data_IF_533512940399
#
_entry.id   IF_533512940399
#
_cell.length_a   1.000
_cell.length_b   1.000
_cell.length_c   1.000
_cell.angle_alpha   90.00
_cell.angle_beta   90.00
_cell.angle_gamma   90.00
#
_symmetry.space_group_name_H-M   'P 1'
#
loop_
_entity.id
_entity.type
_entity.pdbx_description
1 polymer ?
#
# COMPACT_ATOMS: atom_id res chain seq x y z
N UNK A 1 -21.40 -4.50 -4.49
CA UNK A 1 -20.25 -3.99 -5.10
C UNK A 1 -19.03 -4.87 -4.55
N UNK A 2 -18.77 -6.64 -5.79
CA UNK A 2 -17.65 -7.07 -5.05
C UNK A 2 -16.79 -6.91 -5.86
N UNK A 3 -15.14 -6.65 -5.37
CA UNK A 3 -14.09 -6.56 -6.58
C UNK A 3 -13.92 -7.50 -6.71
N UNK A 4 -13.26 -7.47 -8.48
CA UNK A 4 -13.02 -8.59 -9.00
C UNK A 4 -11.92 -9.63 -8.16
N UNK A 5 -11.63 -9.51 -7.24
CA UNK A 5 -10.38 -9.96 -6.51
C UNK A 5 -11.06 -11.24 -5.10
N UNK A 6 -12.62 -11.58 -4.96
CA UNK A 6 -12.91 -12.63 -4.57
C UNK A 6 -11.79 -13.97 -4.51
N UNK A 7 -11.59 -14.10 -3.52
CA UNK A 7 -10.68 -15.48 -3.28
C UNK A 7 -8.85 -15.04 -3.64
N UNK A 8 -8.62 -13.96 -4.36
CA UNK A 8 -7.30 -13.87 -4.77
C UNK A 8 -6.53 -12.60 -3.71
N UNK A 9 -6.81 -12.22 -2.42
CA UNK A 9 -6.29 -11.50 -1.53
C UNK A 9 -6.19 -12.29 -0.28
N UNK A 10 -5.21 -12.15 0.29
CA UNK A 10 -4.83 -12.71 2.04
C UNK A 10 -4.40 -11.88 2.99
N UNK A 11 -4.94 -11.43 3.78
CA UNK A 11 -4.01 -10.13 4.33
C UNK A 11 -3.49 -10.33 5.76
N UNK A 12 -2.57 -10.14 5.91
CA UNK A 12 -1.45 -9.99 7.24
C UNK A 12 -1.51 -9.04 7.69
N UNK A 13 -2.06 -8.15 8.62
CA UNK A 13 -1.89 -7.28 9.53
C UNK A 13 -1.81 -5.90 8.80
N UNK A 14 -2.54 -6.17 7.95
CA UNK A 14 -3.14 -4.85 7.17
C UNK A 14 -2.43 -5.05 5.71
N UNK A 15 -1.51 -5.78 5.12
CA UNK A 15 -0.53 -5.80 4.19
C UNK A 15 -1.66 -7.12 3.25
N UNK A 16 -2.28 -6.79 2.05
CA UNK A 16 -2.67 -7.56 1.36
C UNK A 16 -1.31 -8.14 0.16
N UNK A 17 -1.88 -9.81 0.32
CA UNK A 17 -1.09 -10.64 -0.81
C UNK A 17 -1.78 -10.84 -2.18
N UNK A 18 -1.24 -10.55 -3.38
CA UNK A 18 -2.22 -10.72 -4.32
C UNK A 18 -1.15 -11.46 -5.33
N UNK A 19 -1.28 -12.09 -6.18
CA UNK A 19 -0.87 -13.28 -6.41
C UNK A 19 -1.81 -12.89 -8.04
N UNK A 20 -0.74 -12.07 -9.07
CA UNK A 20 -0.68 -11.92 -10.67
C UNK A 20 -1.72 -13.24 -11.12
N UNK A 21 -2.42 -13.59 -11.90
CA UNK A 21 -3.00 -14.54 -12.64
C UNK A 21 -2.84 -14.11 -13.79
N UNK A 22 -2.31 -13.05 -14.90
CA UNK A 22 -1.74 -12.29 -16.36
C UNK A 22 -0.97 -11.88 -16.15
N UNK A 23 0.32 -12.37 -16.96
CA UNK A 23 1.29 -11.62 -16.90
C UNK A 23 0.69 -10.34 -18.46
N UNK A 24 1.22 -9.38 -18.38
CA UNK A 24 1.24 -8.04 -19.20
C UNK A 24 1.63 -6.42 -18.49
N UNK A 25 1.30 -5.64 -19.08
CA UNK A 25 1.59 -4.39 -18.63
C UNK A 25 0.55 -3.84 -17.60
N UNK A 26 0.66 -3.39 -16.19
CA UNK A 26 -0.51 -2.91 -15.10
C UNK A 26 0.38 -1.55 -15.18
N UNK A 27 -0.73 -0.81 -14.82
CA UNK A 27 -0.32 0.52 -14.12
C UNK A 27 -0.47 0.36 -12.88
N UNK A 28 -0.28 1.51 -12.30
CA UNK A 28 -0.20 1.36 -10.70
C UNK A 28 -0.05 2.39 -9.87
N UNK A 29 -0.80 3.13 -9.51
CA UNK A 29 -1.23 4.35 -9.09
C UNK A 29 -1.13 4.60 -7.39
N UNK A 30 -0.21 5.34 -6.66
CA UNK A 30 -0.75 5.14 -5.36
C UNK A 30 -0.20 6.31 -5.09
N UNK A 31 -1.05 6.84 -3.70
CA UNK A 31 -0.89 7.33 -2.67
C UNK A 31 -0.69 7.48 -1.41
N UNK A 32 0.57 7.76 -0.93
CA UNK A 32 0.54 8.15 0.73
C UNK A 32 -0.73 8.89 1.24
N UNK A 33 -0.36 8.74 2.83
CA UNK A 33 -1.31 9.22 3.67
C UNK A 33 -1.09 10.59 3.89
N UNK A 34 -1.94 11.75 4.36
CA UNK A 34 -1.33 12.62 5.04
C UNK A 34 -1.11 12.44 6.57
N UNK A 35 -0.41 13.49 7.31
CA UNK A 35 -0.21 13.20 8.73
C UNK A 35 -1.24 13.90 9.21
N UNK A 36 -1.77 13.38 10.26
CA UNK A 36 -2.26 13.52 11.63
C UNK A 36 -2.62 15.41 11.78
N UNK A 37 -3.87 15.44 11.57
CA UNK A 37 -4.04 16.82 11.56
C UNK A 37 -4.39 17.24 13.22
N UNK A 38 -3.27 18.64 13.52
CA UNK A 38 -3.80 18.73 14.94
C UNK A 38 -4.37 20.64 15.48
N UNK A 39 -3.80 20.61 16.66
CA UNK A 39 -4.56 22.01 16.73
C UNK A 39 -3.87 22.89 16.25
N UNK A 40 -2.75 22.91 15.60
CA UNK A 40 -2.10 23.84 14.96
C UNK A 40 -2.68 23.65 13.46
N UNK A 41 -3.16 23.04 12.87
CA UNK A 41 -3.89 22.68 11.52
C UNK A 41 -3.35 21.31 10.95
N UNK A 42 -3.81 21.57 9.65
CA UNK A 42 -3.41 19.89 9.38
C UNK A 42 -1.86 19.39 8.83
N UNK A 43 -1.67 18.50 9.18
CA UNK A 43 -0.47 17.87 8.44
C UNK A 43 0.37 17.54 7.23
N UNK A 44 1.73 17.31 7.05
CA UNK A 44 2.06 17.18 5.78
C UNK A 44 0.86 16.20 4.73
N UNK A 45 0.91 16.38 3.14
CA UNK A 45 -0.06 15.65 2.75
C UNK A 45 1.28 14.50 1.77
N UNK A 46 0.34 13.32 1.94
CA UNK A 46 1.30 12.28 1.02
C UNK A 46 1.06 12.37 -0.37
N UNK A 47 2.66 11.54 -1.01
CA UNK A 47 2.65 12.12 -2.34
C UNK A 47 1.61 11.59 -3.32
N UNK A 48 1.28 11.55 -4.54
CA UNK A 48 0.92 10.54 -5.43
C UNK A 48 1.62 10.39 -6.71
N UNK A 49 1.89 8.73 -7.30
CA UNK A 49 2.92 8.55 -7.78
C UNK A 49 1.87 7.24 -9.00
N UNK A 50 2.80 7.56 -10.15
CA UNK A 50 1.92 6.79 -11.27
C UNK A 50 3.13 6.01 -11.97
N UNK A 51 3.03 5.02 -12.29
CA UNK A 51 4.17 4.38 -13.36
C UNK A 51 3.10 2.91 -14.28
N UNK A 52 3.84 2.40 -15.00
CA UNK A 52 3.64 1.11 -15.70
C UNK A 52 4.32 0.41 -15.09
N UNK A 53 4.54 -0.98 -15.21
CA UNK A 53 5.33 -2.05 -14.97
C UNK A 53 4.69 -3.34 -15.68
N UNK A 54 5.78 -3.95 -16.55
CA UNK A 54 5.99 -5.15 -17.09
C UNK A 54 5.73 -6.28 -15.85
N UNK A 55 4.77 -6.90 -15.88
CA UNK A 55 4.53 -7.81 -14.61
C UNK A 55 3.98 -9.10 -15.15
N UNK A 56 4.24 -10.24 -14.72
CA UNK A 56 4.02 -11.90 -15.23
C UNK A 56 3.40 -12.21 -13.98
N UNK A 57 2.62 -13.30 -14.76
CA UNK A 57 1.61 -14.81 -13.99
C UNK A 57 2.74 -15.45 -13.28
N UNK A 58 1.75 -15.73 -11.93
CA UNK A 58 2.27 -15.79 -10.85
C UNK A 58 2.97 -15.13 -9.71
N UNK A 59 3.49 -13.59 -10.53
CA UNK A 59 4.10 -12.76 -9.51
C UNK A 59 3.32 -12.83 -8.12
N UNK A 60 3.60 -12.77 -6.94
CA UNK A 60 3.12 -12.36 -5.64
C UNK A 60 3.45 -10.47 -5.61
N UNK A 61 2.23 -9.71 -5.77
CA UNK A 61 2.00 -8.28 -4.57
C UNK A 61 2.10 -8.09 -3.54
N UNK A 62 2.75 -7.43 -2.94
CA UNK A 62 2.51 -7.46 -1.45
C UNK A 62 2.15 -5.76 -1.52
N UNK A 63 0.75 -5.74 -0.94
CA UNK A 63 -0.08 -4.46 -1.28
C UNK A 63 0.03 -3.61 0.09
N UNK A 64 0.48 -2.73 0.58
CA UNK A 64 0.33 -2.01 2.35
C UNK A 64 -0.51 -0.59 1.61
N UNK A 65 -1.79 -0.08 2.32
CA UNK A 65 -2.05 1.31 1.97
C UNK A 65 -1.87 2.25 3.50
N UNK A 66 -1.33 3.47 3.01
CA UNK A 66 -1.10 4.26 4.36
C UNK A 66 -2.18 4.74 4.36
N UNK A 67 -2.40 4.69 6.61
CA UNK A 67 -3.29 5.52 6.88
C UNK A 67 -3.21 6.75 7.34
N UNK A 68 -3.79 7.89 7.39
CA UNK A 68 -3.87 8.73 7.86
C UNK A 68 -3.48 8.92 9.32
N UNK A 69 -2.28 9.76 9.78
CA UNK A 69 -1.56 9.64 10.85
C UNK A 69 -3.03 9.71 12.24
N UNK A 70 -2.81 9.83 13.63
CA UNK A 70 -4.18 9.85 14.07
C UNK A 70 -4.04 11.29 14.60
N UNK A 71 -5.54 11.87 14.01
CA UNK A 71 -5.73 13.10 14.45
C UNK A 71 -5.38 13.55 16.11
N UNK A 72 -5.06 14.55 17.04
CA UNK A 72 -4.86 15.00 18.07
C UNK A 72 -3.88 16.48 18.31
N UNK A 73 -3.92 16.79 19.29
CA UNK A 73 -3.12 18.30 19.92
C UNK A 73 -1.57 17.58 19.50
N UNK A 74 -0.95 16.06 19.41
CA UNK A 74 -0.05 15.89 19.41
C UNK A 74 0.05 14.53 18.10
N UNK A 75 -0.40 14.99 17.19
CA UNK A 75 -0.65 14.06 15.16
C UNK A 75 1.00 13.44 15.35
N UNK A 76 0.10 11.83 14.73
CA UNK A 76 1.10 11.22 14.67
C UNK A 76 1.04 11.77 12.96
N UNK A 77 2.57 10.86 11.95
CA UNK A 77 3.20 10.88 10.95
C UNK A 77 2.00 10.17 10.21
N UNK A 78 1.90 10.16 8.93
CA UNK A 78 1.17 9.59 8.06
C UNK A 78 1.82 8.48 7.23
N UNK A 79 1.25 7.42 7.02
CA UNK A 79 1.74 6.27 6.45
C UNK A 79 2.23 6.51 5.02
N UNK A 80 2.95 5.65 4.33
CA UNK A 80 3.51 5.54 2.82
C UNK A 80 2.00 4.25 2.51
N UNK A 81 1.89 4.85 1.01
CA UNK A 81 1.33 3.15 0.58
C UNK A 81 2.60 2.88 -0.36
N UNK A 82 2.29 1.41 -0.53
CA UNK A 82 3.55 0.23 -1.16
C UNK A 82 3.04 -0.66 -1.65
N UNK A 83 3.36 -0.75 -3.01
CA UNK A 83 3.52 -1.81 -3.52
C UNK A 83 4.64 -2.50 -4.27
N UNK A 84 4.83 -3.55 -3.45
CA UNK A 84 5.99 -4.39 -3.59
C UNK A 84 5.86 -5.87 -4.43
N UNK A 85 7.03 -6.59 -5.03
CA UNK A 85 7.13 -7.84 -5.30
C UNK A 85 8.07 -8.95 -4.88
N UNK A 86 7.56 -10.24 -4.71
CA UNK A 86 8.51 -11.21 -4.19
C UNK A 86 8.06 -12.75 -3.60
N UNK A 87 9.06 -13.19 -2.96
CA UNK A 87 8.21 -14.83 -2.55
C UNK A 87 8.08 -14.88 -1.26
N UNK A 88 8.00 -13.66 -0.45
CA UNK A 88 7.73 -13.32 1.22
C UNK A 88 8.20 -11.56 1.02
N UNK A 89 7.15 -10.97 2.50
CA UNK A 89 6.95 -9.87 2.56
C UNK A 89 8.60 -9.49 3.06
N UNK A 90 9.76 -10.08 3.92
CA UNK A 90 11.18 -9.60 4.20
C UNK A 90 12.01 -9.44 2.91
N UNK A 91 11.66 -10.46 2.18
CA UNK A 91 12.54 -9.95 0.97
C UNK A 91 12.03 -9.39 -0.53
N UNK A 92 10.86 -8.83 0.05
CA UNK A 92 9.77 -8.19 -1.55
C UNK A 92 10.78 -6.90 -1.68
N UNK A 93 10.63 -6.61 -3.04
CA UNK A 93 11.45 -5.48 -3.69
C UNK A 93 10.11 -4.54 -4.32
N UNK A 94 10.64 -3.21 -4.22
CA UNK A 94 9.42 -1.73 -4.47
C UNK A 94 9.97 -1.90 -5.83
N UNK A 95 8.01 -1.82 -6.38
CA UNK A 95 8.08 -1.62 -7.62
C UNK A 95 7.29 0.26 -7.61
N UNK A 96 6.59 0.41 -6.28
CA UNK A 96 6.39 1.68 -6.36
C UNK A 96 6.26 1.79 -4.92
N UNK A 97 6.51 3.23 -4.60
CA UNK A 97 5.90 3.55 -2.71
C UNK A 97 6.04 5.26 -3.39
N UNK A 98 4.73 5.28 -2.57
CA UNK A 98 4.20 6.57 -1.88
C UNK A 98 4.79 7.60 -1.35
N UNK A 99 5.23 8.00 -0.74
CA UNK A 99 5.76 8.67 0.92
C UNK A 99 4.25 9.28 1.64
N UNK A 100 4.47 9.11 2.88
CA UNK A 100 3.48 9.62 3.41
C UNK A 100 3.86 11.13 4.08
N UNK A 101 3.05 12.10 4.56
CA UNK A 101 3.74 13.07 5.31
C UNK A 101 3.37 13.24 6.56
N UNK A 102 4.35 14.33 7.19
CA UNK A 102 4.75 13.76 8.55
C UNK A 102 3.84 15.21 9.53
N UNK A 103 3.48 15.16 10.78
CA UNK A 103 2.69 16.02 11.12
C UNK A 103 3.30 16.92 11.97
N UNK A 104 2.59 17.92 12.56
CA UNK A 104 2.76 18.85 12.97
C UNK A 104 3.75 19.26 14.44
N UNK A 105 4.86 19.52 14.91
CA UNK A 105 4.30 20.00 16.40
C UNK A 105 3.51 21.02 17.15
N UNK A 106 2.82 21.05 18.72
CA UNK A 106 2.61 22.07 19.18
C UNK A 106 2.79 23.00 19.12
N UNK A 107 2.19 24.18 18.87
CA UNK A 107 1.97 25.31 19.47
C UNK A 107 3.62 26.38 17.81
N UNK A 108 3.49 25.08 16.79
CA UNK A 108 4.58 25.66 15.71
C UNK A 108 3.76 26.17 14.71
N UNK A 109 3.60 27.39 14.05
CA UNK A 109 3.27 27.84 12.96
C UNK A 109 3.42 27.36 11.94
N UNK A 110 4.43 26.62 12.13
CA UNK A 110 5.41 25.84 10.80
C UNK A 110 4.53 25.62 9.75
N UNK A 111 4.42 26.50 8.70
CA UNK A 111 3.05 25.73 7.71
C UNK A 111 4.49 24.72 6.69
N UNK A 112 5.24 24.64 7.10
CA UNK A 112 6.74 24.31 6.08
C UNK A 112 6.06 23.41 5.02
N UNK A 113 7.03 23.13 3.92
CA UNK A 113 7.05 22.33 2.91
C UNK A 113 7.74 21.26 3.28
N UNK A 114 8.08 21.02 4.31
CA UNK A 114 8.95 19.51 4.68
C UNK A 114 8.13 18.74 5.43
N UNK A 115 7.27 19.19 5.74
CA UNK A 115 5.76 18.55 6.18
C UNK A 115 5.33 17.03 5.11
N UNK A 116 5.15 17.89 3.75
CA UNK A 116 4.68 16.91 3.05
C UNK A 116 5.90 15.93 2.21
N UNK A 117 5.06 15.09 2.06
CA UNK A 117 6.05 13.86 1.38
C UNK A 117 6.77 14.56 0.44
N UNK A 118 8.26 13.54 0.36
CA UNK A 118 9.21 13.54 -0.49
C UNK A 118 9.15 13.05 -1.68
N UNK A 119 8.83 13.70 -3.12
CA UNK A 119 8.73 12.90 -4.34
C UNK A 119 9.52 12.13 -4.72
N UNK A 120 11.36 12.16 -3.98
CA UNK A 120 12.40 11.25 -4.37
C UNK A 120 12.40 10.71 -3.13
N UNK A 121 13.56 9.57 -3.32
CA UNK A 121 13.93 8.48 -2.36
C UNK A 121 14.11 8.51 -1.30
N UNK A 122 14.87 9.76 -1.12
CA UNK A 122 15.51 10.43 0.81
C UNK A 122 13.74 10.74 1.39
N UNK A 123 13.61 10.44 2.42
CA UNK A 123 12.43 10.70 3.04
C UNK A 123 13.49 12.68 3.43
N UNK A 124 12.70 12.92 3.98
CA UNK A 124 12.52 14.36 4.33
C UNK A 124 13.14 14.64 5.91
N UNK A 125 14.01 15.42 6.04
CA UNK A 125 14.09 16.00 7.32
C UNK A 125 13.05 16.29 8.45
N UNK A 126 13.43 16.14 9.83
CA UNK A 126 12.18 16.98 10.13
C UNK A 126 12.64 18.08 10.89
N UNK A 127 12.01 19.11 11.65
CA UNK A 127 12.58 20.58 12.28
C UNK A 127 13.03 20.19 13.51
N UNK A 128 13.73 21.30 14.24
CA UNK A 128 14.19 21.45 15.49
C UNK A 128 14.23 22.56 15.78
N UNK A 129 14.41 22.14 17.19
CA UNK A 129 14.73 23.54 18.04
C UNK A 129 14.97 23.71 19.16
N UNK A 130 16.43 25.35 19.54
CA UNK A 130 17.66 24.73 20.38
C UNK A 130 18.54 23.94 20.27
N UNK A 131 19.08 22.95 20.84
CA UNK A 131 20.43 22.68 20.96
C UNK A 131 19.79 21.00 20.47
N UNK A 132 18.65 20.76 20.61
CA UNK A 132 18.03 19.23 20.02
C UNK A 132 18.66 18.81 18.79
N UNK A 133 19.19 17.61 18.44
CA UNK A 133 19.77 17.00 17.23
C UNK A 133 18.76 17.01 16.30
N UNK A 134 19.31 17.27 15.29
CA UNK A 134 18.78 17.28 13.86
C UNK A 134 18.34 15.95 13.36
N UNK A 135 16.99 15.87 13.27
CA UNK A 135 16.27 14.47 12.69
C UNK A 135 16.13 14.14 11.37
N UNK A 136 17.28 13.82 10.72
CA UNK A 136 17.65 13.49 9.65
C UNK A 136 16.22 12.76 8.89
N UNK A 137 16.20 12.62 7.50
CA UNK A 137 15.30 11.63 6.87
C UNK A 137 16.44 10.99 6.57
N UNK A 138 15.49 9.30 6.31
CA UNK A 138 16.11 8.39 6.25
C UNK A 138 16.42 8.48 4.63
N UNK A 139 17.72 6.90 4.30
CA UNK A 139 18.18 7.21 2.58
C UNK A 139 18.34 5.68 2.83
N UNK A 140 17.85 5.08 0.97
CA UNK A 140 18.54 4.12 0.18
C UNK A 140 17.40 3.14 0.90
N UNK A 141 16.02 3.89 1.50
CA UNK A 141 14.92 2.51 2.30
C UNK A 141 14.87 2.35 3.60
N UNK A 142 15.61 3.35 4.23
CA UNK A 142 16.01 3.19 5.44
C UNK A 142 15.21 3.74 6.21
N UNK A 143 14.60 3.56 7.48
CA UNK A 143 13.58 4.58 8.21
C UNK A 143 14.43 6.20 8.37
N UNK A 144 14.00 7.28 9.14
CA UNK A 144 14.34 8.28 9.83
C UNK A 144 14.87 8.35 11.26
N UNK A 145 15.09 9.30 11.68
CA UNK A 145 15.79 9.35 13.42
C UNK A 145 14.86 9.98 13.56
N UNK A 146 14.21 9.50 14.71
CA UNK A 146 13.45 9.99 16.02
C UNK A 146 14.57 11.28 16.48
N UNK A 147 13.44 11.88 17.15
CA UNK A 147 13.94 13.32 17.42
C UNK A 147 14.72 13.31 19.31
N UNK A 148 14.98 14.27 19.58
CA UNK A 148 15.68 14.36 20.83
C UNK A 148 14.84 15.18 21.91
N UNK A 149 15.39 15.28 23.06
CA UNK A 149 15.01 16.67 23.73
C UNK A 149 13.76 16.33 24.58
N UNK A 150 12.95 17.61 24.72
CA UNK A 150 11.94 17.29 25.75
C UNK A 150 10.60 17.05 24.33
N UNK A 151 10.05 15.94 24.75
CA UNK A 151 8.95 15.42 23.91
C UNK A 151 8.78 15.15 22.29
N UNK A 152 9.89 14.45 22.41
CA UNK A 152 10.42 14.56 20.88
C UNK A 152 9.32 13.29 20.12
N UNK A 153 9.15 14.00 18.65
CA UNK A 153 8.28 12.95 18.01
C UNK A 153 9.34 11.41 17.33
N UNK A 154 8.86 10.41 17.13
CA UNK A 154 9.15 9.16 16.43
C UNK A 154 9.46 9.57 14.67
N UNK A 155 10.20 8.85 14.24
CA UNK A 155 10.93 8.79 12.69
C UNK A 155 9.83 7.90 11.95
N UNK A 156 9.76 7.95 10.92
CA UNK A 156 8.97 7.47 10.04
C UNK A 156 9.98 5.84 9.65
N UNK A 157 9.43 4.77 9.52
CA UNK A 157 10.12 3.77 8.70
C UNK A 157 10.06 3.81 7.03
N UNK A 158 10.71 2.98 6.82
CA UNK A 158 11.29 2.77 5.36
C UNK A 158 10.89 1.63 5.01
N UNK A 159 11.15 1.09 3.68
CA UNK A 159 10.84 0.34 3.02
C UNK A 159 11.69 -1.18 3.43
N UNK A 160 13.23 -1.08 3.98
CA UNK A 160 13.85 -1.72 4.22
C UNK A 160 14.08 -1.80 5.92
N UNK A 161 14.34 -0.41 6.61
CA UNK A 161 14.58 -0.57 7.55
C UNK A 161 13.95 0.50 8.66
N UNK A 162 13.52 -0.11 9.81
CA UNK A 162 12.56 0.71 10.62
C UNK A 162 13.86 2.08 11.11
N UNK A 163 12.72 3.07 11.46
CA UNK A 163 13.12 4.13 12.04
C UNK A 163 13.90 4.18 13.35
N UNK A 164 15.08 5.21 13.45
CA UNK A 164 16.07 5.05 14.67
C UNK A 164 15.53 5.61 15.56
N UNK A 165 15.74 4.73 16.95
CA UNK A 165 15.04 5.36 18.21
C UNK A 165 16.30 6.30 18.84
N UNK A 166 16.16 7.47 19.17
CA UNK A 166 16.98 8.43 19.61
C UNK A 166 16.46 8.83 20.78
N UNK A 167 15.46 8.60 21.58
CA UNK A 167 14.72 8.95 22.48
C UNK A 167 14.47 7.35 23.71
N UNK A 168 15.18 7.50 24.50
CA UNK A 168 14.32 5.93 25.38
C UNK A 168 14.26 6.58 27.06
N UNK A 169 13.24 7.37 27.08
CA UNK A 169 12.21 7.33 28.35
C UNK A 169 11.28 6.35 28.60
N UNK A 170 11.00 5.52 29.63
CA UNK A 170 10.23 4.55 30.49
C UNK A 170 8.17 4.61 29.65
N UNK A 171 8.02 3.61 29.01
CA UNK A 171 6.89 3.90 28.25
C UNK A 171 6.88 4.74 26.64
N UNK A 172 8.43 4.70 26.47
CA UNK A 172 8.28 5.38 25.06
C UNK A 172 8.64 4.40 23.74
N UNK A 173 8.94 3.09 24.08
CA UNK A 173 9.98 2.10 23.26
C UNK A 173 9.34 1.62 21.70
N UNK A 174 8.18 2.44 21.27
CA UNK A 174 7.53 1.77 20.28
C UNK A 174 7.06 3.33 19.45
N UNK A 175 7.12 4.22 19.78
CA UNK A 175 6.93 5.56 19.09
C UNK A 175 7.20 5.59 17.38
N UNK A 176 8.14 5.09 16.87
CA UNK A 176 9.00 4.69 15.81
C UNK A 176 7.96 4.07 14.63
N UNK A 177 8.06 4.57 12.95
CA UNK A 177 7.33 3.88 12.33
C UNK A 177 8.21 2.05 12.21
N UNK A 178 7.99 1.11 12.09
CA UNK A 178 8.42 -0.04 11.62
C UNK A 178 8.25 0.26 9.99
N UNK A 179 9.24 -0.67 9.29
CA UNK A 179 9.92 -0.62 7.97
C UNK A 179 8.50 -1.25 7.48
N UNK A 180 8.11 -1.30 6.03
CA UNK A 180 7.53 -2.28 5.32
C UNK A 180 7.23 -3.57 5.61
N UNK A 181 9.23 -3.83 5.28
CA UNK A 181 8.87 -5.60 5.50
C UNK A 181 9.05 -6.00 6.81
N UNK A 182 8.81 -5.03 7.77
CA UNK A 182 8.51 -5.52 8.88
C UNK A 182 7.27 -5.48 9.83
N UNK A 183 6.22 -5.43 8.92
CA UNK A 183 4.43 -5.25 8.79
C UNK A 183 4.23 -3.73 8.25
N UNK A 184 4.99 -2.80 8.23
CA UNK A 184 4.44 -1.51 7.76
C UNK A 184 3.85 -1.05 9.17
N UNK A 185 4.19 -1.55 9.81
CA UNK A 185 3.31 -0.57 11.75
C UNK A 185 3.60 0.79 11.72
N UNK A 186 2.61 1.70 12.33
CA UNK A 186 3.00 2.89 12.59
C UNK A 186 3.78 3.07 14.12
N UNK A 187 4.25 4.05 14.60
CA UNK A 187 4.30 4.29 15.59
C UNK A 187 3.50 4.29 16.86
N UNK A 188 3.53 3.78 18.17
CA UNK A 188 2.06 3.15 19.03
C UNK A 188 3.02 4.56 19.72
N UNK A 189 1.71 5.28 20.17
CA UNK A 189 2.07 5.93 21.49
C UNK A 189 0.72 6.50 22.20
N UNK A 190 0.37 5.53 22.51
CA UNK A 190 -1.19 5.58 23.07
C UNK A 190 -2.34 6.44 22.17
N UNK A 191 -2.02 7.35 22.30
CA UNK A 191 -3.44 7.87 21.37
C UNK A 191 -3.01 9.27 20.23
N UNK A 192 -1.42 8.78 19.63
CA UNK A 192 -0.67 9.92 19.15
C UNK A 192 0.20 9.06 17.72
N UNK A 193 -0.08 8.06 17.78
CA UNK A 193 -0.26 7.03 16.71
C UNK A 193 0.41 7.65 15.56
N UNK A 194 1.68 6.95 14.95
CA UNK A 194 1.74 7.09 13.33
C UNK A 194 0.66 6.08 13.00
N UNK A 195 0.60 6.72 11.06
CA UNK A 195 -0.48 6.03 10.79
C UNK A 195 0.00 4.62 10.41
N UNK A 196 -0.71 3.59 9.56
CA UNK A 196 -0.47 2.32 9.23
C UNK A 196 0.27 2.60 7.70
N UNK A 197 1.48 1.92 7.54
CA UNK A 197 2.76 2.17 6.63
C UNK A 197 3.40 3.15 6.93
N UNK A 198 4.19 2.57 8.18
CA UNK A 198 5.27 3.12 8.82
C UNK A 198 5.27 4.62 8.89
N UNK A 199 4.23 5.41 9.43
CA UNK A 199 4.36 6.56 10.03
C UNK A 199 4.97 6.32 11.26
N UNK A 200 5.57 7.40 11.79
CA UNK A 200 6.34 7.90 13.50
C UNK A 200 4.90 8.53 14.30
N UNK A 201 4.95 7.90 15.29
CA UNK A 201 4.03 8.42 16.67
C UNK A 201 4.70 10.00 16.69
N UNK A 202 3.67 10.93 16.66
CA UNK A 202 3.79 12.17 17.81
C UNK A 202 3.61 11.98 19.39
N UNK A 203 3.97 13.15 19.73
CA UNK A 203 4.02 13.84 20.73
C UNK A 203 3.71 15.20 20.82
N UNK A 204 4.46 16.34 21.64
CA UNK A 204 4.86 17.31 21.92
C UNK A 204 4.89 17.86 20.40
N UNK A 205 6.04 17.40 20.04
CA UNK A 205 7.04 17.30 18.66
C UNK A 205 6.37 16.22 17.26
N UNK A 206 6.01 16.77 16.30
CA UNK A 206 5.54 15.90 15.41
C UNK A 206 6.32 14.49 15.01
N UNK A 207 5.27 13.54 14.84
CA UNK A 207 6.28 12.37 13.58
C UNK A 207 6.44 12.37 12.37
N UNK A 208 7.63 11.83 12.02
CA UNK A 208 7.83 11.67 10.41
C UNK A 208 6.47 10.48 10.03
N UNK A 209 6.59 11.16 8.76
CA UNK A 209 6.07 10.46 7.54
C UNK A 209 6.62 9.05 7.11
N UNK A 210 5.88 8.48 6.88
CA UNK A 210 6.50 6.36 6.65
C UNK A 210 6.62 6.87 4.89
N UNK A 211 7.39 5.88 4.73
CA UNK A 211 7.58 5.72 2.84
C UNK A 211 8.97 4.53 2.71
N UNK A 212 9.34 4.80 1.58
CA UNK A 212 10.51 4.41 0.81
C UNK A 212 11.44 4.50 1.73
N UNK A 213 11.76 5.64 2.04
CA UNK A 213 13.11 5.57 3.22
C UNK A 213 11.66 6.80 4.48
N UNK A 214 12.05 6.80 5.06
CA UNK A 214 11.51 7.11 6.37
C UNK A 214 11.56 8.66 6.53
N UNK A 215 10.63 9.34 6.85
CA UNK A 215 11.36 10.85 7.67
C UNK A 215 11.32 11.40 8.84
N UNK A 216 12.16 12.04 9.03
CA UNK A 216 12.93 12.46 10.14
C UNK A 216 11.65 13.29 11.47
N UNK A 217 11.61 12.56 12.36
CA UNK A 217 10.59 13.30 13.62
C UNK A 217 11.03 14.83 13.78
N UNK A 218 10.23 15.40 14.56
CA UNK A 218 10.33 16.76 15.15
C UNK A 218 11.31 16.93 16.27
N UNK A 219 12.28 17.83 16.63
CA UNK A 219 13.03 18.01 18.14
C UNK A 219 12.37 19.28 18.89
N UNK A 220 12.86 19.49 20.09
CA UNK A 220 12.91 20.79 20.69
C UNK A 220 13.50 20.16 22.15
N UNK A 221 14.72 21.54 22.80
CA UNK A 221 14.95 21.50 23.48
C UNK A 221 14.49 22.38 24.78
N UNK A 222 13.28 22.40 24.35
CA UNK A 222 11.88 22.62 25.75
C UNK A 222 10.58 23.19 25.31
N UNK A 223 9.86 23.46 26.06
CA UNK A 223 8.27 23.35 25.70
C UNK A 223 7.83 24.91 25.47
N UNK A 224 8.91 25.73 24.31
CA UNK A 224 8.51 26.91 23.99
C UNK A 224 8.55 26.60 22.41
N UNK A 225 8.67 25.79 21.62
CA UNK A 225 8.61 25.75 20.68
C UNK A 225 8.43 24.07 20.03
N UNK A 226 7.93 23.13 19.90
CA UNK A 226 7.29 22.24 19.44
C UNK A 226 7.70 22.17 17.95
N UNK A 227 8.27 21.20 16.92
CA UNK A 227 8.73 20.91 15.65
C UNK A 227 7.94 20.21 14.70
N UNK A 228 7.62 20.15 13.45
CA UNK A 228 6.84 18.79 13.15
C UNK A 228 8.01 17.99 12.38
N UNK A 229 7.32 17.03 12.57
CA UNK A 229 8.65 15.86 11.28
C UNK A 229 8.40 16.12 10.00
N UNK A 230 9.14 15.24 9.24
CA UNK A 230 9.62 15.32 7.70
C UNK A 230 8.47 14.71 7.08
N UNK A 231 8.53 14.67 5.38
CA UNK A 231 7.45 13.67 5.25
C UNK A 231 8.42 12.44 4.34
N UNK A 232 7.96 11.70 4.29
CA UNK A 232 8.62 10.21 4.20
C UNK A 232 8.79 10.12 2.05
N UNK A 233 9.80 9.34 2.15
CA UNK A 233 10.15 9.33 0.88
C UNK A 233 9.40 8.52 -0.46
N UNK A 234 9.75 8.93 -1.25
CA UNK A 234 9.27 8.34 -2.53
C UNK A 234 10.03 7.35 -3.66
N UNK A 235 9.11 6.60 -4.08
CA UNK A 235 10.01 5.34 -5.02
C UNK A 235 8.82 5.34 -6.20
N UNK A 236 9.66 4.87 -7.80
CA UNK A 236 8.70 4.61 -8.79
C UNK A 236 9.48 3.58 -9.76
N UNK A 237 9.89 2.62 -9.92
CA UNK A 237 10.65 2.25 -11.24
C UNK A 237 9.62 1.86 -12.23
N UNK A 238 8.65 2.30 -12.18
CA UNK A 238 7.82 2.14 -13.36
C UNK A 238 7.86 3.01 -14.71
N UNK A 239 7.76 2.70 -15.71
CA UNK A 239 8.01 3.99 -16.62
C UNK A 239 6.64 4.63 -16.89
N UNK A 240 6.49 5.40 -17.91
CA UNK A 240 5.24 6.47 -17.87
C UNK A 240 5.03 7.25 -16.93
N UNK A 241 5.63 7.91 -16.05
CA UNK A 241 5.71 8.36 -15.22
C UNK A 241 5.45 9.87 -15.00
N UNK A 242 5.17 10.61 -16.94
CA UNK A 242 4.82 12.00 -16.61
C UNK A 242 3.84 12.42 -16.19
N UNK A 243 3.03 11.46 -16.06
CA UNK A 243 2.00 11.38 -15.34
C UNK A 243 1.85 11.84 -13.80
N UNK A 244 3.21 11.27 -13.23
CA UNK A 244 3.09 11.20 -11.90
C UNK A 244 3.84 12.21 -11.22
N UNK A 245 4.89 12.92 -11.71
CA UNK A 245 5.17 14.34 -11.36
C UNK A 245 4.40 15.90 -11.30
N UNK A 246 2.74 15.78 -11.64
CA UNK A 246 2.03 16.79 -11.73
C UNK A 246 0.81 16.16 -10.85
N UNK A 247 0.80 14.84 -10.47
CA UNK A 247 -0.48 14.14 -9.66
C UNK A 247 -0.39 15.16 -7.76
N UNK A 248 0.71 15.74 -7.64
CA UNK A 248 0.41 16.49 -6.38
C UNK A 248 0.91 15.57 -5.24
N UNK A 249 -0.19 16.24 -4.37
CA UNK A 249 -0.42 15.29 -3.24
C UNK A 249 -2.04 15.20 -2.90
N UNK A 250 -1.65 13.93 -2.31
CA UNK A 250 -2.74 13.46 -1.59
C UNK A 250 -3.17 13.97 0.24
N UNK A 251 -4.64 14.17 0.11
CA UNK A 251 -5.31 14.13 1.69
C UNK A 251 -5.76 13.19 1.90
N UNK A 252 -5.55 12.82 3.37
CA UNK A 252 -6.50 11.82 4.10
C UNK A 252 -5.81 10.88 4.08
N UNK A 253 -6.61 9.52 4.18
CA UNK A 253 -5.71 8.13 3.62
C UNK A 253 -5.17 7.92 2.13
N UNK A 254 -4.23 7.02 2.34
CA UNK A 254 -3.93 6.83 1.03
C UNK A 254 -4.35 5.94 0.31
N UNK A 255 -4.52 5.37 -1.23
CA UNK A 255 -4.67 4.66 -1.85
C UNK A 255 -3.68 3.67 -2.61
N UNK A 256 -4.28 2.24 -3.55
CA UNK A 256 -3.37 2.16 -3.91
C UNK A 256 -4.60 1.83 -5.76
N UNK A 257 -4.30 1.89 -6.59
CA UNK A 257 -5.01 1.31 -7.56
C UNK A 257 -3.88 0.56 -8.47
N UNK A 258 -4.31 -0.53 -9.40
CA UNK A 258 -3.83 -1.31 -9.76
C UNK A 258 -4.61 -1.75 -11.08
N UNK A 259 -4.54 -1.20 -12.48
CA UNK A 259 -5.43 -1.32 -13.31
C UNK A 259 -4.17 -2.42 -14.72
N UNK A 260 -4.77 -3.37 -14.71
CA UNK A 260 -4.39 -3.97 -16.56
C UNK A 260 -4.51 -3.45 -17.69
N UNK A 261 -3.49 -2.66 -18.16
CA UNK A 261 -3.83 -2.23 -19.05
C UNK A 261 -3.10 -3.00 -20.48
N UNK A 262 -2.71 -3.97 -20.85
CA UNK A 262 -2.50 -4.49 -21.57
C UNK A 262 -2.16 -6.25 -21.34
N UNK A 263 -2.77 -7.14 -20.56
CA UNK A 263 -2.99 -8.18 -20.39
C UNK A 263 -3.14 -9.42 -21.51
N UNK A 264 -2.49 -10.40 -21.64
CA UNK A 264 -2.65 -10.96 -23.06
C UNK A 264 -3.62 -12.46 -22.62
N UNK A 265 -4.28 -12.45 -21.99
CA UNK A 265 -4.78 -13.99 -21.29
C UNK A 265 -5.55 -13.45 -20.48
N UNK A 266 -6.86 -13.51 -20.44
CA UNK A 266 -7.94 -13.93 -19.09
C UNK A 266 -8.16 -14.86 -18.73
N UNK A 267 -8.95 -15.33 -17.46
CA UNK A 267 -9.54 -16.48 -17.78
C UNK A 267 -10.98 -16.71 -18.55
N UNK A 268 -11.23 -17.59 -19.32
CA UNK A 268 -12.21 -17.92 -19.82
C UNK A 268 -13.61 -17.46 -18.49
N UNK A 269 -14.65 -17.38 -18.99
CA UNK A 269 -16.12 -17.30 -18.21
C UNK A 269 -17.01 -18.50 -18.39
N UNK A 270 -17.33 -19.16 -17.63
CA UNK A 270 -18.59 -20.16 -18.08
C UNK A 270 -19.47 -19.97 -17.61
N UNK A 271 -20.86 -19.84 -17.87
CA UNK A 271 -22.07 -19.75 -17.32
C UNK A 271 -22.54 -21.17 -16.85
N UNK A 272 -23.43 -20.60 -15.62
CA UNK A 272 -24.04 -21.85 -14.74
C UNK A 272 -25.03 -22.65 -15.41
N UNK A 273 -24.81 -23.84 -15.42
CA UNK A 273 -25.99 -24.67 -15.62
C UNK A 273 -27.40 -25.19 -14.88
N UNK A 274 -27.98 -24.81 -14.73
CA UNK A 274 -29.37 -24.96 -13.93
C UNK A 274 -29.27 -26.89 -14.09
N UNK A 275 -30.38 -27.28 -12.99
CA UNK A 275 -30.33 -28.67 -12.67
C UNK A 275 -31.46 -29.43 -13.53
N UNK A 276 -30.98 -30.26 -14.41
CA UNK A 276 -31.43 -31.19 -15.16
C UNK A 276 -32.09 -32.37 -15.08
N UNK A 277 -33.51 -32.31 -15.34
CA UNK A 277 -34.35 -33.88 -15.32
C UNK A 277 -34.92 -34.20 -16.20
N UNK A 278 -34.59 -35.53 -16.72
CA UNK A 278 -35.31 -36.42 -17.79
C UNK A 278 -35.64 -37.48 -17.12
N UNK A 279 -36.93 -38.32 -17.99
CA UNK A 279 -37.48 -39.64 -17.37
C UNK A 279 -36.51 -40.92 -18.14
N UNK A 280 -36.71 -41.86 -17.53
CA UNK A 280 -36.24 -43.40 -17.49
C UNK A 280 -36.18 -43.11 -19.07
N UNK A 281 -34.37 -43.81 -19.59
CA UNK A 281 -34.61 -43.97 -20.52
C UNK A 281 -34.95 -42.79 -21.86
N UNK A 282 -34.70 -41.83 -21.63
CA UNK A 282 -35.15 -41.07 -22.25
C UNK A 282 -33.61 -39.78 -22.30
N UNK A 283 -33.15 -39.86 -23.30
CA UNK A 283 -32.07 -38.74 -23.41
C UNK A 283 -32.06 -37.23 -23.81
N UNK A 284 -31.53 -36.53 -22.88
CA UNK A 284 -31.46 -34.63 -22.90
C UNK A 284 -30.95 -34.37 -24.38
N UNK A 285 -31.74 -33.94 -25.48
CA UNK A 285 -30.89 -33.76 -26.62
C UNK A 285 -29.97 -32.67 -26.86
N UNK A 286 -30.23 -31.29 -25.63
CA UNK A 286 -29.45 -30.68 -25.24
C UNK A 286 -28.71 -29.65 -24.27
N UNK A 287 -27.83 -29.06 -23.81
CA UNK A 287 -27.86 -28.05 -22.94
C UNK A 287 -26.98 -27.17 -23.57
N UNK A 288 -27.47 -25.89 -23.37
CA UNK A 288 -26.61 -24.59 -23.55
C UNK A 288 -26.11 -24.36 -22.16
N UNK A 289 -24.92 -23.75 -22.94
CA UNK A 289 -24.20 -22.72 -21.98
C UNK A 289 -23.14 -22.17 -23.00
N UNK A 290 -22.51 -21.07 -21.96
CA UNK A 290 -22.40 -20.35 -22.54
C UNK A 290 -20.37 -20.13 -22.18
N UNK A 291 -19.29 -20.09 -23.04
CA UNK A 291 -18.12 -19.89 -22.62
C UNK A 291 -17.97 -18.90 -22.95
N UNK A 292 -16.56 -17.20 -22.59
CA UNK A 292 -16.68 -16.22 -23.34
C UNK A 292 -15.20 -16.17 -22.84
N UNK A 293 -14.34 -15.56 -23.44
CA UNK A 293 -13.08 -15.43 -23.15
C UNK A 293 -12.33 -14.14 -24.29
N UNK A 294 -12.25 -13.06 -23.87
CA UNK A 294 -11.75 -11.87 -24.55
C UNK A 294 -10.52 -11.95 -25.68
N UNK A 295 -9.57 -12.85 -25.02
CA UNK A 295 -8.97 -13.31 -26.72
C UNK A 295 -8.82 -14.45 -27.35
N UNK A 296 -9.55 -15.53 -26.53
CA UNK A 296 -10.09 -16.78 -27.40
C UNK A 296 -11.44 -16.10 -28.33
N UNK A 297 -11.11 -16.65 -29.52
CA UNK A 297 -11.75 -16.37 -30.36
C UNK A 297 -13.14 -17.39 -30.41
N UNK A 298 -14.42 -17.34 -30.61
CA UNK A 298 -15.60 -17.70 -30.76
C UNK A 298 -15.53 -18.86 -31.46
N UNK A 299 -15.80 -20.48 -30.53
CA UNK A 299 -15.63 -21.68 -30.90
C UNK A 299 -14.25 -22.14 -30.88
N UNK A 300 -12.85 -20.97 -30.32
CA UNK A 300 -11.68 -21.62 -30.28
C UNK A 300 -11.18 -22.04 -28.85
N UNK A 301 -12.33 -22.88 -28.12
CA UNK A 301 -12.23 -23.70 -26.87
C UNK A 301 -12.31 -25.19 -26.57
N UNK A 302 -11.52 -25.59 -26.04
CA UNK A 302 -11.24 -27.04 -26.11
C UNK A 302 -12.16 -27.45 -24.95
N UNK A 303 -13.00 -28.21 -25.01
CA UNK A 303 -14.22 -28.39 -23.97
C UNK A 303 -14.10 -29.70 -23.38
N UNK A 304 -13.76 -29.82 -22.35
CA UNK A 304 -13.75 -31.29 -21.66
C UNK A 304 -14.60 -31.92 -20.79
N UNK A 305 -15.20 -32.86 -20.77
CA UNK A 305 -16.51 -33.84 -19.60
C UNK A 305 -15.71 -34.44 -18.50
N UNK A 306 -16.79 -34.14 -17.55
CA UNK A 306 -16.34 -35.34 -17.00
C UNK A 306 -17.59 -36.04 -16.08
N UNK A 307 -18.16 -37.26 -15.64
CA UNK A 307 -18.93 -37.51 -14.98
C UNK A 307 -18.76 -38.23 -13.76
N UNK A 308 -19.75 -38.11 -12.68
CA UNK A 308 -19.09 -38.49 -11.17
C UNK A 308 -19.62 -39.97 -11.57
N UNK A 309 -20.86 -40.75 -12.39
CA UNK A 309 -21.10 -41.85 -12.66
C UNK A 309 -21.37 -41.88 -13.84
N UNK A 310 -20.23 -42.68 -14.66
CA UNK A 310 -19.92 -43.33 -15.96
C UNK A 310 -21.25 -44.49 -16.07
N UNK A 311 -21.57 -44.94 -15.40
CA UNK A 311 -22.91 -45.88 -15.79
C UNK A 311 -23.98 -45.05 -15.90
N UNK A 312 -24.37 -44.43 -15.60
CA UNK A 312 -25.24 -43.35 -15.99
C UNK A 312 -25.26 -42.49 -16.91
N UNK A 313 -24.20 -41.78 -16.93
CA UNK A 313 -23.84 -40.80 -18.02
C UNK A 313 -22.82 -40.81 -18.13
N UNK A 314 -22.61 -42.03 -19.52
CA UNK A 314 -21.18 -42.44 -19.93
C UNK A 314 -20.14 -40.79 -20.98
N UNK A 315 -19.53 -40.85 -20.83
CA UNK A 315 -18.56 -39.61 -21.39
C UNK A 315 -18.48 -39.65 -23.20
N UNK A 316 -18.53 -40.69 -23.31
CA UNK A 316 -18.78 -41.02 -24.93
C UNK A 316 -19.96 -40.99 -25.28
N UNK A 317 -20.80 -40.89 -25.15
CA UNK A 317 -22.24 -40.05 -25.18
C UNK A 317 -22.04 -38.30 -25.06
N UNK A 318 -21.46 -37.49 -24.83
CA UNK A 318 -21.42 -36.33 -24.52
C UNK A 318 -20.99 -35.55 -25.69
N UNK A 319 -21.26 -35.02 -26.62
CA UNK A 319 -20.70 -34.13 -27.31
C UNK A 319 -21.07 -32.64 -27.24
N UNK A 320 -20.08 -31.86 -27.91
CA UNK A 320 -20.76 -30.31 -27.95
C UNK A 320 -20.32 -29.77 -29.33
N UNK A 321 -21.61 -28.95 -29.57
CA UNK A 321 -21.27 -28.03 -31.09
C UNK A 321 -20.86 -26.64 -30.48
N UNK A 322 -20.24 -26.17 -30.88
CA UNK A 322 -20.35 -24.08 -31.04
C UNK A 322 -20.66 -23.56 -32.17
N UNK A 323 -21.60 -22.80 -31.52
CA UNK A 323 -22.24 -21.96 -32.62
C UNK A 323 -21.92 -20.30 -32.15
N UNK A 324 -21.52 -20.00 -33.08
CA UNK A 324 -20.68 -18.03 -33.09
C UNK A 324 -21.58 -16.87 -33.77
#
# INVERSE_FOLDING_TARGET
>A
SGSTLYDQVTGNSGIQEWVLLYSGRYRIEAAGAEGGTSTEGAGGRGAILKGEFELTAGTTLFIAVGQQGLASSYAGGGGGSFVAHGTSLSNSLPLIVAGGGASRGQGSGDVSSYLDASLTTSGRDGNQYGTAMYPSGGTGGNGGNGGTGYCPGGGGGGFYGNAIVNFTESGYLDNYGRAFRNGAIGGDFSSYDGGFGCGGAGYDNGGGGGGYSGGGAGSSSDSSYDRGGGGGGSYNLGENTSDSSTLGYNYGNGYVTITCVNCNNFWPDISSIDDQTTNEDTAISSISFTVTDVETADCGFDITFASSDTTVIPIENISYTCNS
#
